data_IF_674112086392
#
_entry.id   IF_674112086392
#
_cell.length_a   1.000
_cell.length_b   1.000
_cell.length_c   1.000
_cell.angle_alpha   90.00
_cell.angle_beta   90.00
_cell.angle_gamma   90.00
#
_symmetry.space_group_name_H-M   'P 1'
#
loop_
_entity.id
_entity.type
_entity.pdbx_description
1 polymer ?
#
# COMPACT_ATOMS: atom_id res chain seq x y z
N UNK A 1 23.23 24.12 1.75
CA UNK A 1 24.33 23.29 0.95
C UNK A 1 23.44 21.96 0.87
N UNK A 2 23.10 21.86 -0.24
CA UNK A 2 22.03 20.54 -0.86
C UNK A 2 23.19 20.41 -2.77
N UNK A 3 24.18 20.72 -3.12
CA UNK A 3 24.93 20.53 -4.53
C UNK A 3 25.46 19.75 -4.47
N UNK A 4 26.21 19.00 -3.49
CA UNK A 4 26.53 17.53 -3.94
C UNK A 4 25.53 16.66 -3.94
N UNK A 5 24.42 16.65 -3.52
CA UNK A 5 23.28 15.78 -3.86
C UNK A 5 22.68 15.77 -5.30
N UNK A 6 22.73 17.13 -6.18
CA UNK A 6 22.24 17.75 -7.26
C UNK A 6 23.24 17.01 -8.32
N UNK A 7 24.64 17.24 -7.71
CA UNK A 7 25.92 16.81 -8.81
C UNK A 7 25.63 15.22 -8.13
N UNK A 8 25.41 14.59 -7.61
CA UNK A 8 25.75 13.05 -7.46
C UNK A 8 24.31 12.58 -8.33
N UNK A 9 23.29 13.14 -8.36
CA UNK A 9 22.21 12.95 -9.04
C UNK A 9 22.59 13.16 -10.86
N UNK A 10 23.24 13.97 -11.02
CA UNK A 10 23.54 14.27 -12.75
C UNK A 10 24.21 13.22 -12.83
N UNK A 11 25.77 13.20 -11.63
CA UNK A 11 26.45 11.96 -12.02
C UNK A 11 25.76 10.27 -12.41
N UNK A 12 24.33 10.21 -12.00
CA UNK A 12 23.96 8.98 -12.09
C UNK A 12 23.19 8.86 -13.21
N UNK A 13 22.41 10.06 -13.86
CA UNK A 13 22.23 10.71 -14.97
C UNK A 13 22.64 10.72 -16.57
N UNK A 14 23.86 10.95 -16.00
CA UNK A 14 25.27 10.78 -17.15
C UNK A 14 25.61 9.36 -17.31
N UNK A 15 25.75 8.60 -16.56
CA UNK A 15 25.65 7.31 -16.08
C UNK A 15 24.80 6.41 -16.94
N UNK A 16 23.51 6.88 -17.52
CA UNK A 16 22.31 6.12 -17.78
C UNK A 16 21.34 7.19 -18.20
N UNK A 17 21.55 7.91 -19.55
CA UNK A 17 21.00 8.80 -20.13
C UNK A 17 19.33 8.51 -20.31
N UNK A 18 19.04 7.02 -20.21
CA UNK A 18 17.57 6.75 -20.93
C UNK A 18 17.13 6.99 -19.49
N UNK A 19 17.55 6.87 -18.64
CA UNK A 19 16.98 6.79 -16.96
C UNK A 19 15.79 7.61 -16.82
N UNK A 20 16.05 8.72 -17.45
CA UNK A 20 14.47 9.62 -17.18
C UNK A 20 13.54 9.11 -18.35
N UNK A 21 14.09 8.63 -19.27
CA UNK A 21 12.83 8.28 -20.50
C UNK A 21 11.88 6.76 -19.70
N UNK A 22 12.64 5.77 -19.05
CA UNK A 22 12.13 4.40 -18.23
C UNK A 22 11.24 5.23 -16.94
N UNK A 23 11.74 6.27 -16.28
CA UNK A 23 10.73 6.72 -15.44
C UNK A 23 9.74 7.15 -15.60
N UNK A 24 9.50 8.33 -17.04
CA UNK A 24 8.39 8.66 -17.68
C UNK A 24 7.80 7.73 -17.90
N UNK A 25 7.91 6.58 -18.72
CA UNK A 25 7.07 5.59 -18.98
C UNK A 25 6.60 4.37 -17.32
N UNK A 26 7.62 4.25 -16.63
CA UNK A 26 7.07 3.15 -15.67
C UNK A 26 6.07 4.11 -14.46
N UNK A 27 6.55 5.26 -14.23
CA UNK A 27 6.16 5.77 -13.10
C UNK A 27 4.93 6.88 -13.26
N UNK A 28 4.73 7.66 -14.11
CA UNK A 28 4.13 9.07 -14.51
C UNK A 28 2.72 8.81 -14.90
N UNK A 29 2.21 7.23 -15.59
CA UNK A 29 0.81 7.06 -15.54
C UNK A 29 0.09 6.59 -13.89
N UNK A 30 1.10 5.56 -12.93
CA UNK A 30 1.05 5.31 -11.42
C UNK A 30 0.55 6.95 -10.86
N UNK A 31 1.22 7.77 -10.71
CA UNK A 31 1.52 9.06 -10.42
C UNK A 31 0.58 9.74 -10.54
N UNK A 32 0.34 9.73 -11.70
CA UNK A 32 -1.37 10.53 -12.93
C UNK A 32 -2.51 10.12 -12.10
N UNK A 33 -2.41 8.90 -11.50
CA UNK A 33 -4.06 7.94 -11.56
C UNK A 33 -3.70 8.39 -9.85
N UNK A 34 -2.82 8.31 -9.16
CA UNK A 34 -2.60 9.02 -7.50
C UNK A 34 -2.92 10.23 -7.46
N UNK A 35 -2.44 11.05 -8.20
CA UNK A 35 -2.60 12.43 -7.96
C UNK A 35 -4.06 13.08 -8.31
N UNK A 36 -4.89 12.44 -9.50
CA UNK A 36 -6.00 12.62 -9.89
C UNK A 36 -7.25 12.00 -8.42
N UNK A 37 -6.69 10.66 -7.66
CA UNK A 37 -7.50 10.46 -6.71
C UNK A 37 -7.44 11.44 -5.04
N UNK A 38 -5.87 11.43 -5.42
CA UNK A 38 -5.60 12.41 -4.07
C UNK A 38 -6.63 13.52 -4.03
N UNK A 39 -7.17 14.20 -5.32
CA UNK A 39 -7.46 15.51 -5.71
C UNK A 39 -6.68 16.62 -5.69
N UNK A 40 -7.12 17.77 -6.34
CA UNK A 40 -6.42 18.90 -6.08
C UNK A 40 -6.11 19.82 -5.02
N UNK A 41 -6.50 18.87 -4.12
CA UNK A 41 -6.06 20.09 -2.68
C UNK A 41 -4.85 19.24 -2.22
N UNK A 42 -4.27 20.34 -1.02
CA UNK A 42 -3.21 20.04 -0.21
C UNK A 42 -3.19 18.59 0.86
N UNK A 43 -2.48 18.14 0.81
CA UNK A 43 -2.24 17.15 2.12
C UNK A 43 -3.00 17.37 3.24
N UNK A 44 -3.63 16.76 4.18
CA UNK A 44 -4.77 17.04 5.30
C UNK A 44 -3.80 17.23 6.66
N UNK A 45 -2.78 16.17 6.29
CA UNK A 45 -1.87 16.59 7.72
C UNK A 45 -0.78 17.05 7.24
N UNK A 46 -0.84 18.08 8.54
CA UNK A 46 0.71 18.75 8.74
C UNK A 46 2.00 18.21 9.35
N UNK A 47 2.91 18.55 9.24
CA UNK A 47 4.28 17.88 9.53
C UNK A 47 4.53 16.70 8.86
N UNK A 48 5.97 16.57 8.25
CA UNK A 48 6.91 15.86 7.41
C UNK A 48 6.18 14.56 7.73
N UNK A 49 6.44 13.55 9.12
CA UNK A 49 6.29 12.38 9.39
C UNK A 49 4.81 11.77 8.82
N UNK A 50 3.72 12.86 8.84
CA UNK A 50 2.39 12.58 9.05
C UNK A 50 1.52 12.77 7.67
N UNK A 51 2.68 13.97 6.56
CA UNK A 51 2.21 13.75 5.09
C UNK A 51 2.96 12.66 4.26
N UNK A 52 4.23 11.93 5.34
CA UNK A 52 4.72 10.82 4.82
C UNK A 52 3.85 9.71 5.00
N UNK A 53 2.91 9.52 6.08
CA UNK A 53 2.38 8.51 6.09
C UNK A 53 1.03 8.84 5.36
N UNK A 54 0.24 9.81 5.11
CA UNK A 54 -0.53 10.00 4.19
C UNK A 54 -0.43 9.36 2.95
N UNK A 55 0.83 9.95 2.41
CA UNK A 55 1.48 9.45 0.89
C UNK A 55 1.52 8.37 0.86
N UNK A 56 1.93 7.66 1.76
CA UNK A 56 2.02 5.88 2.04
C UNK A 56 0.92 5.10 1.94
N UNK A 57 -0.29 5.84 2.80
CA UNK A 57 -1.70 5.34 2.66
C UNK A 57 -2.13 5.75 0.92
N UNK A 58 -1.54 6.65 0.54
CA UNK A 58 -2.57 6.29 -0.68
C UNK A 58 -2.08 5.67 -2.04
N UNK A 59 -0.20 5.68 -1.80
CA UNK A 59 0.59 4.80 -2.45
C UNK A 59 -0.61 3.10 -2.28
N UNK A 60 -0.29 2.99 -1.04
CA UNK A 60 -1.24 1.38 -0.77
C UNK A 60 -2.37 1.39 -1.33
N UNK A 61 -3.27 1.84 -1.43
CA UNK A 61 -4.53 2.04 -1.62
C UNK A 61 -4.70 1.67 -3.33
N UNK A 62 -3.75 2.77 -3.92
CA UNK A 62 -3.39 2.64 -5.29
C UNK A 62 -2.67 0.95 -5.71
N UNK A 63 -2.01 0.41 -4.55
CA UNK A 63 -1.38 -0.45 -5.14
C UNK A 63 -2.27 -2.13 -5.14
N UNK A 64 -3.18 -1.82 -4.26
CA UNK A 64 -4.21 -2.59 -3.56
C UNK A 64 -5.19 -2.72 -4.84
N UNK A 65 -5.48 -1.47 -5.01
CA UNK A 65 -6.40 -1.86 -6.91
C UNK A 65 -6.05 -1.96 -7.91
N UNK A 66 -4.39 -1.82 -7.78
CA UNK A 66 -3.96 -2.34 -9.19
C UNK A 66 -3.77 -3.81 -8.89
N UNK A 67 -3.01 -4.48 -8.14
CA UNK A 67 -3.29 -5.45 -7.80
C UNK A 67 -4.57 -6.38 -7.86
N UNK A 68 -5.40 -6.07 -7.74
CA UNK A 68 -6.96 -6.17 -7.90
C UNK A 68 -7.44 -6.85 -9.23
N UNK A 69 -6.93 -5.39 -10.07
CA UNK A 69 -7.08 -5.36 -11.35
C UNK A 69 -6.28 -5.65 -12.18
N UNK A 70 -4.76 -6.26 -11.65
CA UNK A 70 -4.23 -7.21 -12.49
C UNK A 70 -4.18 -8.79 -12.52
N UNK A 71 -4.29 -9.17 -11.06
CA UNK A 71 -4.31 -11.03 -10.71
C UNK A 71 -5.51 -11.24 -10.63
N UNK A 72 -6.51 -9.97 -10.35
CA UNK A 72 -8.12 -10.38 -9.95
C UNK A 72 -8.56 -10.70 -8.55
N UNK A 73 -9.82 -10.53 -8.03
CA UNK A 73 -10.05 -10.27 -6.45
C UNK A 73 -9.45 -11.59 -5.89
N UNK A 74 -10.37 -12.75 -5.97
CA UNK A 74 -10.51 -13.93 -5.50
C UNK A 74 -9.08 -14.51 -5.48
N UNK A 75 -8.07 -14.50 -6.48
CA UNK A 75 -6.74 -15.20 -6.18
C UNK A 75 -6.21 -14.56 -5.47
N UNK A 76 -5.82 -13.22 -5.58
CA UNK A 76 -5.40 -11.96 -4.67
C UNK A 76 -6.21 -12.46 -3.18
N UNK A 77 -7.52 -12.64 -2.53
CA UNK A 77 -7.71 -13.11 -1.28
C UNK A 77 -7.10 -14.37 -1.04
N UNK A 78 -7.03 -15.23 -1.79
CA UNK A 78 -6.35 -16.58 -1.37
C UNK A 78 -5.13 -16.74 -1.40
N UNK A 79 -4.49 -16.09 -1.83
CA UNK A 79 -3.12 -15.50 -1.90
C UNK A 79 -2.59 -14.82 -0.33
N UNK A 80 -3.50 -14.23 -0.11
CA UNK A 80 -3.57 -13.46 1.24
C UNK A 80 -3.64 -14.70 2.65
N UNK A 81 -4.68 -15.24 1.91
CA UNK A 81 -5.39 -16.65 3.04
C UNK A 81 -4.41 -16.97 3.16
N UNK A 82 -3.68 -17.81 2.09
CA UNK A 82 -2.74 -18.75 2.65
C UNK A 82 -1.19 -18.45 3.07
N UNK A 83 -0.83 -17.10 2.78
CA UNK A 83 0.26 -16.73 3.49
C UNK A 83 -0.31 -15.93 5.15
N UNK A 84 -1.11 -15.93 5.55
CA UNK A 84 -1.47 -15.84 6.72
C UNK A 84 -1.62 -17.16 7.29
N UNK A 85 -1.88 -18.72 6.70
CA UNK A 85 -2.00 -19.76 7.47
C UNK A 85 -0.54 -20.22 7.35
N UNK A 86 0.72 -19.69 6.98
CA UNK A 86 2.39 -19.73 7.13
C UNK A 86 2.44 -19.21 7.72
N UNK A 87 2.74 -17.94 8.43
CA UNK A 87 2.79 -17.45 9.45
C UNK A 87 1.95 -17.11 10.62
N UNK A 88 1.38 -17.85 11.01
CA UNK A 88 0.69 -18.46 12.11
C UNK A 88 0.14 -17.23 13.51
N UNK A 89 -0.72 -16.26 13.01
CA UNK A 89 -1.12 -15.75 14.10
C UNK A 89 -2.00 -17.47 14.61
N UNK A 90 -2.05 -17.24 15.81
CA UNK A 90 -2.60 -18.44 16.38
C UNK A 90 -3.71 -17.96 16.58
N UNK A 91 -4.79 -18.36 15.90
CA UNK A 91 -5.98 -18.15 16.41
C UNK A 91 -6.37 -19.30 17.61
N UNK A 92 -5.79 -18.56 18.76
CA UNK A 92 -6.20 -19.49 20.09
C UNK A 92 -7.59 -19.21 19.90
N UNK A 93 -8.84 -20.52 19.51
CA UNK A 93 -10.03 -20.30 19.82
C UNK A 93 -10.86 -19.40 20.66
N UNK A 94 -11.26 -18.54 19.86
CA UNK A 94 -12.70 -17.87 20.40
C UNK A 94 -13.94 -18.34 20.43
N UNK A 95 -13.76 -19.48 21.56
CA UNK A 95 -14.85 -20.34 21.83
C UNK A 95 -15.25 -19.78 22.85
N UNK A 96 -16.20 -18.47 22.40
CA UNK A 96 -17.34 -17.47 23.71
C UNK A 96 -18.58 -18.72 23.66
N UNK A 97 -18.68 -19.50 24.50
CA UNK A 97 -19.83 -19.79 25.09
C UNK A 97 -20.92 -20.45 24.23
N UNK A 98 -21.21 -21.02 23.88
CA UNK A 98 -22.14 -22.07 23.71
C UNK A 98 -22.90 -22.85 25.14
N UNK A 99 -23.18 -22.25 25.80
CA UNK A 99 -23.71 -22.49 26.98
C UNK A 99 -24.97 -21.78 27.44
N UNK A 100 -26.08 -22.06 26.64
CA UNK A 100 -27.42 -21.41 27.20
C UNK A 100 -28.07 -21.96 28.19
N UNK A 101 -28.76 -21.11 28.99
CA UNK A 101 -29.24 -21.45 30.43
C UNK A 101 -30.55 -22.20 29.86
N UNK A 102 -30.18 -23.71 30.96
CA UNK A 102 -31.05 -24.49 31.02
C UNK A 102 -32.30 -24.30 31.63
N UNK A 103 -33.38 -24.42 30.96
CA UNK A 103 -34.60 -24.24 31.83
C UNK A 103 -34.72 -25.33 32.86
N UNK A 104 -34.88 -25.04 33.74
CA UNK A 104 -35.71 -26.31 34.92
C UNK A 104 -36.94 -26.37 34.66
N UNK A 105 -37.51 -27.52 34.41
CA UNK A 105 -38.88 -28.08 34.49
C UNK A 105 -39.29 -27.74 35.76
N UNK A 106 -40.95 -27.57 36.12
CA UNK A 106 -41.78 -27.49 36.13
C UNK A 106 -41.43 -27.01 37.97
#
# INVERSE_FOLDING_TARGET
EDEYVVDAVQARLDRNPDAMRTRRETVEHPFGTLKMRMGATHFLMKTLPKVATEMALHVLAYNLTRVMNIVGIKPFLAAIQARGARHGVRRETVRVAQHGPRLCPD
#
